data_IF_477121415490
#
_entry.id   IF_477121415490
#
_cell.length_a   1.000
_cell.length_b   1.000
_cell.length_c   1.000
_cell.angle_alpha   90.00
_cell.angle_beta   90.00
_cell.angle_gamma   90.00
#
_symmetry.space_group_name_H-M   'P 1'
#
loop_
_entity.id
_entity.type
_entity.pdbx_description
1 polymer ?
#
# COMPACT_ATOMS: atom_id res chain seq x y z
N UNK A 1 -11.78 6.17 0.33
CA UNK A 1 -10.45 6.51 0.82
C UNK A 1 -10.58 6.62 2.31
N UNK A 2 -9.72 6.48 3.25
CA UNK A 2 -9.17 6.77 4.83
C UNK A 2 -8.88 8.48 4.20
N UNK A 3 -9.67 9.47 5.82
CA UNK A 3 -9.20 10.51 5.98
C UNK A 3 -7.65 10.77 5.58
N UNK A 4 -6.78 12.03 5.15
CA UNK A 4 -5.58 11.78 5.02
C UNK A 4 -5.15 12.98 6.03
N UNK A 5 -5.99 13.68 6.20
CA UNK A 5 -5.77 15.61 6.86
C UNK A 5 -5.82 15.48 8.40
N UNK A 6 -5.07 16.38 9.55
CA UNK A 6 -4.48 16.07 10.82
C UNK A 6 -6.08 16.02 11.30
N UNK A 7 -7.33 16.92 10.91
CA UNK A 7 -8.51 16.88 11.15
C UNK A 7 -9.58 15.34 11.25
N UNK A 8 -8.98 14.64 10.58
CA UNK A 8 -9.68 13.34 10.23
C UNK A 8 -8.85 12.66 11.69
N UNK A 9 -7.76 12.69 11.67
CA UNK A 9 -7.25 11.59 13.11
C UNK A 9 -7.94 11.40 14.20
N UNK A 10 -8.39 12.02 15.01
CA UNK A 10 -9.60 11.97 16.22
C UNK A 10 -10.18 11.16 15.91
N UNK A 11 -11.56 10.96 14.86
CA UNK A 11 -12.33 10.26 14.20
C UNK A 11 -11.28 8.95 13.92
N UNK A 12 -10.46 8.51 12.86
CA UNK A 12 -10.18 7.78 12.56
C UNK A 12 -9.58 6.60 13.54
N UNK A 13 -8.48 7.25 15.23
CA UNK A 13 -8.06 6.87 16.09
C UNK A 13 -9.52 6.46 16.86
N UNK A 14 -10.44 6.73 16.94
CA UNK A 14 -11.70 6.33 17.87
C UNK A 14 -12.60 4.75 17.02
N UNK A 15 -12.30 5.04 15.61
CA UNK A 15 -12.68 3.46 14.99
C UNK A 15 -11.87 2.57 15.35
N UNK A 16 -10.13 2.77 15.18
CA UNK A 16 -9.12 1.70 15.39
C UNK A 16 -9.36 1.16 16.41
N UNK A 17 -9.44 2.09 17.39
CA UNK A 17 -9.75 1.90 19.06
C UNK A 17 -10.90 0.82 19.43
N UNK A 18 -12.06 1.20 18.30
CA UNK A 18 -13.24 -0.01 18.63
C UNK A 18 -12.95 -1.02 17.85
N UNK A 19 -12.43 -1.25 16.75
CA UNK A 19 -11.87 -2.24 16.09
C UNK A 19 -10.63 -3.18 16.96
N UNK A 20 -10.04 -2.40 17.25
CA UNK A 20 -8.92 -2.91 18.04
C UNK A 20 -9.54 -4.16 19.69
N UNK A 21 -10.75 -3.32 20.03
CA UNK A 21 -11.25 -3.95 21.35
C UNK A 21 -12.29 -4.78 20.92
N UNK A 22 -12.43 -5.01 19.54
CA UNK A 22 -13.63 -5.97 18.70
C UNK A 22 -12.75 -7.06 18.75
N UNK A 23 -11.53 -6.85 18.21
CA UNK A 23 -10.93 -7.96 17.20
C UNK A 23 -9.29 -7.76 17.76
N UNK A 24 -8.59 -8.36 18.98
CA UNK A 24 -7.66 -8.19 19.88
C UNK A 24 -5.78 -8.41 18.62
N UNK A 25 -6.67 -9.56 18.01
CA UNK A 25 -5.18 -9.63 16.95
C UNK A 25 -5.55 -9.44 15.73
N UNK A 26 -6.51 -8.26 15.55
CA UNK A 26 -6.43 -7.77 13.92
C UNK A 26 -5.83 -6.52 13.62
N UNK A 27 -4.90 -6.76 12.55
CA UNK A 27 -4.20 -6.15 11.71
C UNK A 27 -4.86 -5.16 11.30
N UNK A 28 -4.48 -3.73 11.73
CA UNK A 28 -5.22 -2.41 11.01
C UNK A 28 -4.67 -1.97 9.58
N UNK A 29 -5.23 -1.79 8.35
CA UNK A 29 -4.95 -1.17 7.60
C UNK A 29 -5.40 -0.21 7.08
N UNK A 30 -5.00 0.97 7.17
CA UNK A 30 -5.67 2.54 6.50
C UNK A 30 -5.21 2.58 5.21
N UNK A 31 -6.15 2.82 4.37
CA UNK A 31 -6.27 2.75 3.04
C UNK A 31 -6.03 4.42 2.67
N UNK A 32 -5.40 5.48 2.52
CA UNK A 32 -5.35 6.73 2.26
C UNK A 32 -5.06 7.18 1.22
N UNK A 33 -4.01 6.13 0.46
CA UNK A 33 -3.65 6.37 -0.96
C UNK A 33 -2.85 7.61 -1.12
N UNK A 34 -1.85 8.44 -0.51
CA UNK A 34 -1.52 9.24 -0.50
C UNK A 34 -0.38 9.18 1.27
N UNK A 35 0.03 10.76 1.28
CA UNK A 35 1.13 9.94 2.82
C UNK A 35 0.02 10.96 3.31
N UNK A 36 0.01 10.40 4.44
CA UNK A 36 -1.35 11.11 5.02
C UNK A 36 -0.51 12.36 6.08
N UNK A 37 -0.65 12.66 7.28
CA UNK A 37 -0.22 13.64 8.24
C UNK A 37 0.37 12.57 8.92
N UNK A 38 1.18 12.71 9.77
CA UNK A 38 2.21 11.49 10.55
C UNK A 38 1.77 10.98 11.61
N UNK A 39 0.75 11.51 11.90
CA UNK A 39 0.48 11.14 13.27
C UNK A 39 -0.53 9.87 13.11
N UNK A 40 -1.03 9.56 11.83
CA UNK A 40 -2.06 8.32 11.40
C UNK A 40 -0.67 7.50 11.99
N UNK A 41 0.50 6.97 11.51
CA UNK A 41 1.48 5.90 11.58
C UNK A 41 1.49 5.55 13.45
N UNK A 42 1.04 6.42 14.29
CA UNK A 42 0.83 5.72 15.54
C UNK A 42 -0.47 5.07 15.80
N UNK A 43 -1.48 5.23 14.68
CA UNK A 43 -2.98 5.04 14.96
C UNK A 43 -2.91 3.15 14.17
N UNK A 44 -2.26 3.19 13.27
CA UNK A 44 -2.66 2.00 12.68
C UNK A 44 -0.97 1.11 12.25
N UNK A 45 -1.67 -0.24 11.69
CA UNK A 45 -0.24 -0.86 12.19
C UNK A 45 0.41 -0.75 10.37
N UNK A 46 -0.60 -0.45 9.72
CA UNK A 46 -0.14 -0.16 8.11
C UNK A 46 -0.54 0.83 7.33
N UNK A 47 -0.18 1.76 6.52
CA UNK A 47 -0.99 2.40 5.65
C UNK A 47 -0.36 3.01 4.18
N UNK A 48 -1.76 2.33 3.54
CA UNK A 48 -1.37 2.66 2.00
C UNK A 48 -1.31 4.07 1.67
N UNK A 49 0.15 4.36 1.53
CA UNK A 49 0.67 6.15 0.90
C UNK A 49 0.75 6.00 -0.64
N UNK A 50 0.28 5.11 -0.82
CA UNK A 50 0.37 5.47 -2.88
C UNK A 50 -0.84 4.37 -3.38
N UNK A 51 -1.24 4.54 -3.82
CA UNK A 51 -2.50 4.40 -4.61
C UNK A 51 -2.85 5.07 -6.02
N UNK A 52 -3.04 4.70 -7.17
CA UNK A 52 -2.55 4.79 -8.73
C UNK A 52 -2.12 4.04 -9.26
N UNK A 53 -1.48 4.81 -10.79
CA UNK A 53 -1.46 4.83 -11.85
C UNK A 53 0.02 3.92 -12.04
N UNK A 54 0.80 3.44 -12.72
CA UNK A 54 1.96 3.48 -13.16
C UNK A 54 3.17 4.94 -13.31
N UNK A 55 2.20 5.77 -14.48
CA UNK A 55 2.57 6.93 -14.66
C UNK A 55 3.34 7.46 -13.67
N UNK A 56 1.86 7.60 -12.84
CA UNK A 56 2.21 8.50 -11.34
C UNK A 56 2.83 7.92 -10.20
N UNK A 57 3.17 6.58 -10.29
CA UNK A 57 3.97 6.22 -8.85
C UNK A 57 5.23 6.30 -9.97
N UNK A 58 5.46 6.62 -11.14
CA UNK A 58 7.01 6.32 -11.54
C UNK A 58 7.51 8.20 -11.26
N UNK A 59 6.58 8.66 -10.71
CA UNK A 59 6.85 10.24 -10.47
C UNK A 59 6.86 10.56 -9.03
N UNK A 60 6.12 9.26 -8.61
CA UNK A 60 5.62 9.79 -7.15
C UNK A 60 6.87 10.51 -5.94
N UNK A 61 6.93 11.03 -5.09
CA UNK A 61 7.64 11.22 -3.93
C UNK A 61 7.32 10.88 -2.97
N UNK A 62 8.29 10.54 -1.49
CA UNK A 62 8.02 9.86 -0.69
C UNK A 62 8.06 11.00 0.35
N UNK A 63 7.33 11.69 1.66
CA UNK A 63 7.10 11.99 2.93
C UNK A 63 8.40 11.55 3.07
N UNK A 64 9.20 12.71 4.00
CA UNK A 64 10.52 12.98 4.88
C UNK A 64 10.14 11.97 6.03
N UNK A 65 9.20 12.49 6.95
CA UNK A 65 8.65 11.68 7.77
C UNK A 65 8.38 10.15 8.16
N UNK A 66 8.13 9.57 6.94
CA UNK A 66 8.54 7.75 6.60
C UNK A 66 9.95 7.54 6.81
N UNK A 67 10.85 8.02 7.04
CA UNK A 67 12.30 7.58 7.18
C UNK A 67 11.83 7.24 8.46
N UNK A 68 11.69 7.46 9.65
CA UNK A 68 11.61 7.34 11.12
C UNK A 68 11.29 5.91 11.33
N UNK A 69 10.53 5.46 10.46
CA UNK A 69 9.93 4.26 10.81
C UNK A 69 9.93 2.63 9.82
N UNK A 70 9.83 1.62 10.25
CA UNK A 70 10.29 1.01 9.45
C UNK A 70 9.21 0.22 8.30
N UNK A 71 9.82 0.19 7.41
CA UNK A 71 9.11 0.23 5.83
C UNK A 71 8.12 -0.90 5.62
N UNK A 72 7.91 -1.67 6.63
CA UNK A 72 6.49 -2.71 7.03
C UNK A 72 5.26 -1.63 7.30
N UNK A 73 4.95 -0.79 7.62
CA UNK A 73 4.51 0.68 7.85
C UNK A 73 3.70 0.63 6.49
N UNK A 74 4.23 0.36 5.41
CA UNK A 74 3.85 1.53 4.57
C UNK A 74 3.91 0.19 3.29
N UNK A 75 2.45 1.00 2.69
CA UNK A 75 2.05 -0.22 1.31
C UNK A 75 2.15 1.03 0.66
N UNK A 76 2.24 0.16 -0.67
CA UNK A 76 2.24 0.93 -2.25
C UNK A 76 1.44 -0.38 -3.33
N UNK A 77 0.00 0.39 -3.94
CA UNK A 77 -0.98 -0.32 -4.65
C UNK A 77 -0.53 0.51 -5.96
N UNK A 78 -0.22 -0.07 -6.95
CA UNK A 78 0.16 0.91 -8.36
C UNK A 78 -0.78 -0.42 -9.67
N UNK A 79 -1.84 0.12 -10.50
CA UNK A 79 -1.87 -0.74 -11.70
C UNK A 79 -1.42 -0.04 -12.81
N UNK A 80 -1.83 -0.82 -13.96
CA UNK A 80 -1.42 -0.48 -14.94
C UNK A 80 0.23 -1.33 -15.00
N UNK A 81 0.90 -1.65 -14.27
CA UNK A 81 2.68 -1.74 -13.80
C UNK A 81 2.25 -2.80 -15.30
N UNK A 82 3.46 -2.70 -16.43
CA UNK A 82 3.61 -3.33 -17.40
C UNK A 82 4.77 -4.65 -16.66
N UNK A 83 4.77 -5.83 -17.23
CA UNK A 83 5.19 -6.76 -16.41
C UNK A 83 7.06 -6.65 -16.35
N UNK A 84 7.25 -5.91 -17.91
CA UNK A 84 8.65 -5.33 -18.16
C UNK A 84 9.29 -4.36 -17.26
N UNK A 85 8.18 -3.57 -16.61
CA UNK A 85 8.37 -2.64 -15.23
C UNK A 85 8.32 -3.35 -13.78
N UNK A 86 8.19 -4.34 -13.30
CA UNK A 86 8.10 -5.00 -12.39
C UNK A 86 9.70 -4.68 -11.50
N UNK A 87 10.72 -4.93 -11.91
CA UNK A 87 11.56 -4.23 -11.36
C UNK A 87 11.89 -3.42 -11.23
N UNK A 88 11.79 -1.95 -11.76
CA UNK A 88 11.49 -0.91 -11.81
C UNK A 88 10.41 -0.34 -10.40
N UNK A 89 9.47 -0.97 -10.57
CA UNK A 89 8.51 -0.31 -9.54
C UNK A 89 8.79 -0.67 -7.99
N UNK A 90 9.64 -2.16 -7.87
CA UNK A 90 10.32 -2.96 -7.00
C UNK A 90 11.20 -1.90 -6.24
N UNK A 91 11.92 -1.37 -7.58
CA UNK A 91 12.92 -0.49 -7.14
C UNK A 91 12.65 0.89 -6.18
N UNK A 92 11.63 1.49 -7.08
CA UNK A 92 10.65 2.55 -6.21
C UNK A 92 10.22 2.02 -5.14
N UNK A 93 9.40 1.60 -4.61
CA UNK A 93 8.54 1.02 -3.47
C UNK A 93 10.15 0.91 -2.68
N UNK A 94 10.80 0.30 -2.70
CA UNK A 94 12.28 -0.21 -2.07
C UNK A 94 13.12 1.74 -1.31
N UNK A 95 12.91 2.19 -2.21
CA UNK A 95 13.66 3.50 -1.98
C UNK A 95 12.64 4.48 -1.50
N UNK A 96 11.23 4.34 -1.78
CA UNK A 96 10.50 4.62 -0.89
C UNK A 96 10.22 4.13 0.83
N UNK A 97 10.82 3.38 0.89
CA UNK A 97 10.18 2.64 2.46
C UNK A 97 9.18 2.11 2.18
N UNK A 98 8.54 1.45 0.59
CA UNK A 98 7.31 0.57 1.53
C UNK A 98 7.79 -1.31 0.95
N UNK A 99 7.82 -1.49 2.30
CA UNK A 99 7.95 -2.90 2.66
C UNK A 99 6.42 -3.97 2.09
N UNK A 100 5.26 -3.09 1.45
CA UNK A 100 4.43 -4.09 1.28
C UNK A 100 3.81 -3.12 -0.24
N UNK A 101 3.67 -4.18 -1.32
CA UNK A 101 3.13 -3.97 -2.38
C UNK A 101 2.31 -4.85 -3.09
N UNK A 102 1.31 -4.05 -4.04
CA UNK A 102 0.68 -4.69 -4.85
C UNK A 102 0.87 -4.27 -6.28
N UNK A 103 1.47 -4.87 -7.31
CA UNK A 103 1.50 -4.44 -8.43
C UNK A 103 0.93 -5.27 -9.33
N UNK A 104 -0.11 -4.59 -10.39
CA UNK A 104 -1.28 -5.03 -10.74
C UNK A 104 -0.63 -4.60 -12.75
N UNK A 105 -0.94 -4.94 -14.24
CA UNK A 105 -0.91 -4.86 -15.16
C UNK A 105 -2.18 -4.28 -15.71
N UNK A 106 -3.50 -4.78 -14.55
CA UNK A 106 -4.44 -4.75 -15.28
C UNK A 106 -4.63 -3.02 -14.93
N UNK A 107 -5.70 -2.41 -15.97
CA UNK A 107 -5.76 -0.88 -15.61
C UNK A 107 -7.32 -0.23 -15.55
N UNK A 108 -7.81 0.71 -15.22
CA UNK A 108 -9.12 1.20 -14.92
C UNK A 108 -9.15 2.37 -16.05
N UNK A 109 -8.72 2.31 -17.13
CA UNK A 109 -8.83 2.85 -18.41
C UNK A 109 -9.88 3.01 -19.15
N UNK A 110 -10.94 1.43 -18.78
CA UNK A 110 -11.85 0.69 -19.85
C UNK A 110 -13.20 0.86 -18.69
N UNK A 111 -12.68 1.73 -18.11
CA UNK A 111 -13.81 2.05 -16.41
C UNK A 111 -14.12 0.19 -16.17
N UNK A 112 -13.12 -0.63 -15.93
CA UNK A 112 -12.94 -1.93 -15.55
C UNK A 112 -12.23 -1.69 -13.99
N UNK A 113 -12.68 -2.40 -13.00
CA UNK A 113 -11.69 -2.37 -11.75
C UNK A 113 -10.35 -2.97 -11.73
N UNK A 114 -9.20 -2.04 -11.63
CA UNK A 114 -7.70 -2.40 -11.90
C UNK A 114 -7.44 -3.64 -10.69
N UNK A 115 -8.12 -3.53 -9.75
CA UNK A 115 -8.08 -4.39 -8.49
C UNK A 115 -8.73 -5.75 -8.27
N UNK A 116 -10.12 -5.87 -9.32
CA UNK A 116 -10.93 -6.67 -9.45
C UNK A 116 -10.54 -8.46 -9.93
N UNK A 117 -8.96 -8.48 -10.65
CA UNK A 117 -8.77 -9.48 -11.08
C UNK A 117 -6.94 -9.55 -10.53
N UNK A 118 -6.11 -10.91 -10.54
CA UNK A 118 -4.79 -11.17 -10.45
C UNK A 118 -4.66 -10.73 -11.62
N UNK A 119 -3.40 -10.22 -11.64
CA UNK A 119 -2.47 -9.99 -13.16
C UNK A 119 -1.79 -10.81 -13.77
N UNK A 120 -1.71 -10.55 -15.16
CA UNK A 120 -1.35 -11.46 -16.31
C UNK A 120 -0.61 -12.28 -15.69
N UNK A 121 0.60 -11.46 -14.97
CA UNK A 121 2.20 -12.31 -14.64
C UNK A 121 1.98 -13.29 -13.21
N UNK A 122 0.55 -13.23 -12.47
CA UNK A 122 0.54 -13.76 -11.31
C UNK A 122 1.50 -14.74 -11.11
N UNK A 123 1.06 -16.00 -11.85
CA UNK A 123 2.21 -17.37 -11.56
C UNK A 123 3.67 -16.97 -11.54
N UNK A 124 3.98 -15.85 -12.61
CA UNK A 124 5.66 -15.52 -12.22
C UNK A 124 5.89 -14.80 -10.47
N UNK A 125 4.86 -13.96 -10.29
CA UNK A 125 5.22 -13.69 -8.66
C UNK A 125 5.57 -14.63 -8.00
N UNK A 126 4.28 -15.39 -7.89
CA UNK A 126 4.10 -16.56 -6.99
C UNK A 126 5.34 -17.94 -6.95
N UNK A 127 5.62 -17.72 -8.38
CA UNK A 127 7.04 -18.46 -8.20
C UNK A 127 8.16 -18.45 -7.63
N UNK A 128 8.55 -17.08 -8.16
CA UNK A 128 9.26 -15.95 -6.95
C UNK A 128 9.47 -16.25 -5.26
N UNK A 129 8.20 -16.24 -4.83
CA UNK A 129 8.21 -16.36 -3.53
C UNK A 129 8.29 -18.06 -3.19
N UNK A 130 8.35 -19.20 -3.78
CA UNK A 130 8.21 -19.89 -3.46
C UNK A 130 7.19 -20.81 -2.48
N UNK A 131 7.32 -21.98 -2.10
CA UNK A 131 6.35 -22.56 -0.96
C UNK A 131 6.84 -21.95 0.46
N UNK A 132 7.21 -21.14 0.28
CA UNK A 132 8.31 -20.61 2.20
C UNK A 132 7.15 -19.89 2.64
N UNK A 133 5.93 -20.35 2.93
CA UNK A 133 5.28 -19.94 3.79
C UNK A 133 5.23 -21.52 4.52
N UNK A 134 6.00 -21.52 5.84
CA UNK A 134 5.88 -22.22 6.67
C UNK A 134 4.74 -22.22 7.29
N UNK A 135 4.18 -23.38 7.47
CA UNK A 135 2.61 -23.91 8.27
C UNK A 135 4.02 -24.14 9.84
#
# INVERSE_FOLDING_TARGET
>A
NCPAGREGLPDTGRVVTTLRALCEAGHVVLDHGTHPHPGYAEVADQLVTFRGEWPDYRWSQVAEWTADHPPWRFCHLVHGVPRTHLEEALRIACWQGAGTVYFTDRSGRDGSDPWGTLPGYWDEIVSRIGPGVSE
#
